data_IF_678312831391
#
_entry.id   IF_678312831391
#
_cell.length_a   1.000
_cell.length_b   1.000
_cell.length_c   1.000
_cell.angle_alpha   90.00
_cell.angle_beta   90.00
_cell.angle_gamma   90.00
#
_symmetry.space_group_name_H-M   'P 1'
#
loop_
_entity.id
_entity.type
_entity.pdbx_description
1 polymer ?
#
# COMPACT_ATOMS: atom_id res chain seq x y z
N UNK A 1 -10.08 -39.56 -41.99
CA UNK A 1 -9.78 -38.07 -43.01
C UNK A 1 -10.30 -36.69 -42.43
N UNK A 2 -11.21 -36.72 -41.02
CA UNK A 2 -11.35 -35.70 -39.74
C UNK A 2 -10.13 -35.27 -38.97
N UNK A 3 -8.83 -36.04 -38.70
CA UNK A 3 -8.16 -35.85 -37.71
C UNK A 3 -7.05 -34.91 -38.65
N UNK A 4 -6.69 -34.96 -39.60
CA UNK A 4 -5.77 -33.67 -40.33
C UNK A 4 -6.36 -32.38 -40.41
N UNK A 5 -7.34 -32.25 -40.15
CA UNK A 5 -7.86 -30.66 -40.61
C UNK A 5 -8.48 -29.97 -39.37
N UNK A 6 -7.89 -30.73 -37.86
CA UNK A 6 -7.44 -30.77 -36.47
C UNK A 6 -5.75 -29.40 -36.07
N UNK A 7 -5.41 -30.28 -36.72
CA UNK A 7 -3.60 -29.66 -36.93
C UNK A 7 -3.44 -28.65 -37.87
N UNK A 8 -4.11 -28.75 -38.79
CA UNK A 8 -4.19 -27.46 -39.87
C UNK A 8 -4.52 -26.28 -39.38
N UNK A 9 -5.87 -26.07 -38.63
CA UNK A 9 -6.01 -25.01 -38.08
C UNK A 9 -5.61 -24.70 -36.38
N UNK A 10 -4.55 -25.73 -36.02
CA UNK A 10 -3.98 -25.13 -35.05
C UNK A 10 -2.48 -24.88 -35.27
N UNK A 11 -2.05 -25.06 -36.64
CA UNK A 11 -0.53 -24.62 -37.00
C UNK A 11 -0.99 -23.16 -38.32
N UNK A 12 -1.78 -22.88 -38.50
CA UNK A 12 -2.94 -21.90 -38.71
C UNK A 12 -2.88 -20.45 -38.13
N UNK A 13 -3.09 -20.92 -36.82
CA UNK A 13 -3.56 -20.00 -35.31
C UNK A 13 -2.39 -19.47 -34.74
N UNK A 14 -0.94 -20.22 -35.42
CA UNK A 14 0.27 -19.64 -34.90
C UNK A 14 0.59 -18.47 -35.69
N UNK A 15 0.26 -17.80 -36.82
CA UNK A 15 0.42 -16.42 -38.01
C UNK A 15 0.62 -15.77 -36.40
N UNK A 16 2.14 -15.37 -36.05
CA UNK A 16 2.50 -14.21 -35.23
C UNK A 16 1.75 -12.94 -36.02
N UNK A 17 0.53 -12.98 -35.20
CA UNK A 17 -0.22 -11.77 -35.43
C UNK A 17 0.39 -10.03 -35.23
N UNK A 18 0.74 -9.42 -35.93
CA UNK A 18 1.28 -8.41 -36.04
C UNK A 18 1.13 -7.44 -34.79
N UNK A 19 -0.25 -7.74 -34.45
CA UNK A 19 -0.82 -6.96 -33.46
C UNK A 19 -0.23 -7.74 -32.13
N UNK A 20 0.06 -9.11 -32.00
CA UNK A 20 0.46 -9.93 -31.22
C UNK A 20 2.39 -9.07 -30.78
N UNK A 21 2.68 -8.92 -31.78
CA UNK A 21 4.20 -8.68 -32.14
C UNK A 21 4.55 -7.14 -31.14
N UNK A 22 3.58 -5.97 -31.79
CA UNK A 22 3.57 -4.81 -31.63
C UNK A 22 3.31 -4.84 -29.91
N UNK A 23 2.41 -5.76 -29.47
CA UNK A 23 2.31 -5.93 -27.96
C UNK A 23 3.40 -6.50 -27.26
N UNK A 24 4.22 -7.46 -27.60
CA UNK A 24 5.48 -7.49 -27.04
C UNK A 24 5.99 -6.98 -26.88
N UNK A 25 6.64 -5.91 -28.10
CA UNK A 25 7.39 -4.97 -27.87
C UNK A 25 7.18 -3.98 -27.06
N UNK A 26 6.02 -3.59 -26.80
CA UNK A 26 5.86 -2.27 -25.99
C UNK A 26 5.97 -2.73 -24.76
N UNK A 27 5.46 -4.04 -24.02
CA UNK A 27 5.46 -4.60 -23.04
C UNK A 27 6.91 -4.98 -22.93
N UNK A 28 7.99 -5.66 -24.02
CA UNK A 28 9.52 -5.19 -23.19
C UNK A 28 9.93 -4.20 -23.38
N UNK A 29 9.70 -2.88 -24.21
CA UNK A 29 9.99 -1.44 -23.88
C UNK A 29 9.82 -1.21 -22.12
N UNK A 30 8.43 -1.22 -22.11
CA UNK A 30 7.67 -0.84 -20.68
C UNK A 30 8.82 -1.36 -19.33
N UNK A 31 8.91 -3.00 -19.70
CA UNK A 31 9.67 -3.91 -18.78
C UNK A 31 11.36 -2.81 -18.24
N UNK A 32 11.39 -2.73 -19.90
CA UNK A 32 13.45 -2.74 -19.66
C UNK A 32 13.51 -0.83 -19.29
N UNK A 33 12.38 -0.36 -19.44
CA UNK A 33 12.21 1.39 -19.01
C UNK A 33 12.17 1.47 -17.36
N UNK A 34 11.22 0.43 -16.82
CA UNK A 34 11.50 0.38 -15.20
C UNK A 34 12.19 -0.39 -14.92
N UNK A 35 12.95 -1.47 -15.22
CA UNK A 35 13.67 -2.63 -14.85
C UNK A 35 15.02 -1.68 -14.94
N UNK A 36 15.58 -0.57 -15.68
CA UNK A 36 16.82 0.16 -16.15
C UNK A 36 16.72 1.32 -14.89
N UNK A 37 15.38 2.10 -14.62
CA UNK A 37 15.57 2.83 -13.46
C UNK A 37 15.61 2.05 -11.97
N UNK A 38 15.30 1.33 -12.10
CA UNK A 38 15.54 0.15 -10.60
C UNK A 38 16.99 -0.06 -10.63
N UNK A 39 17.34 -0.93 -11.53
CA UNK A 39 18.89 -0.69 -12.23
C UNK A 39 19.96 -0.31 -11.44
N UNK A 40 19.58 1.15 -11.92
CA UNK A 40 20.21 2.55 -11.87
C UNK A 40 20.21 2.86 -10.69
N UNK A 41 19.40 2.54 -9.60
CA UNK A 41 19.37 2.87 -7.87
C UNK A 41 20.21 1.55 -7.37
N UNK A 42 20.30 0.18 -7.48
CA UNK A 42 20.63 -0.82 -7.14
C UNK A 42 22.49 -1.35 -7.87
N UNK A 43 22.69 -0.47 -8.82
CA UNK A 43 23.92 -0.24 -9.29
C UNK A 43 24.80 0.96 -8.61
N UNK A 44 24.27 1.69 -8.07
CA UNK A 44 24.79 2.84 -7.24
C UNK A 44 24.39 3.35 -6.09
N UNK A 45 23.53 2.23 -5.92
CA UNK A 45 23.45 1.93 -4.28
C UNK A 45 24.88 0.89 -3.53
N UNK A 46 25.45 0.44 -4.67
CA UNK A 46 26.17 -0.55 -4.00
C UNK A 46 27.44 -0.18 -3.79
N UNK A 47 27.85 0.87 -3.88
CA UNK A 47 29.09 1.17 -3.13
C UNK A 47 29.07 2.13 -1.75
N UNK A 48 29.68 1.73 -0.55
CA UNK A 48 29.09 2.11 0.11
C UNK A 48 27.96 1.94 0.76
N UNK A 49 27.16 0.75 0.73
CA UNK A 49 25.99 0.19 0.89
C UNK A 49 26.17 -0.17 2.50
N UNK A 50 26.81 -1.09 3.32
CA UNK A 50 27.67 -1.25 4.09
C UNK A 50 27.65 -0.11 5.23
N UNK A 51 28.45 0.31 4.92
CA UNK A 51 28.94 2.08 5.52
C UNK A 51 27.27 2.30 5.96
N UNK A 52 26.75 3.03 4.88
CA UNK A 52 25.57 4.17 5.04
C UNK A 52 24.47 3.17 5.77
N UNK A 53 24.27 2.12 5.73
CA UNK A 53 23.58 1.34 6.35
C UNK A 53 23.61 1.04 7.86
N UNK A 54 24.66 0.66 8.28
CA UNK A 54 25.65 0.77 9.61
C UNK A 54 25.65 2.23 10.28
N UNK A 55 25.29 3.26 9.41
CA UNK A 55 25.10 4.14 10.09
C UNK A 55 23.88 4.98 10.94
N UNK A 56 24.03 5.44 12.07
CA UNK A 56 23.64 5.42 13.09
C UNK A 56 21.86 6.07 12.70
N UNK A 57 21.99 7.35 11.58
CA UNK A 57 21.25 8.13 10.96
C UNK A 57 20.24 6.79 10.30
N UNK A 58 21.25 6.22 9.50
CA UNK A 58 20.11 5.00 8.75
C UNK A 58 19.47 3.91 9.05
N UNK A 59 20.15 3.41 10.10
CA UNK A 59 19.44 2.85 11.17
C UNK A 59 18.36 3.72 12.29
N UNK A 60 18.39 4.36 12.44
CA UNK A 60 17.17 5.30 13.04
C UNK A 60 16.20 5.55 11.98
N UNK A 61 16.20 6.10 11.11
CA UNK A 61 15.56 6.33 9.94
C UNK A 61 14.85 4.58 9.48
N UNK A 62 15.48 4.05 9.82
CA UNK A 62 14.76 2.29 9.70
C UNK A 62 13.80 2.13 10.27
N UNK A 63 14.57 1.97 11.95
CA UNK A 63 13.39 2.03 12.82
C UNK A 63 12.36 2.39 13.20
N UNK A 64 12.48 4.07 12.77
CA UNK A 64 11.42 4.90 12.73
C UNK A 64 10.40 4.45 11.54
N UNK A 65 10.78 3.64 10.45
CA UNK A 65 9.94 3.80 9.32
C UNK A 65 9.40 2.78 9.57
N UNK A 66 9.87 1.58 9.98
CA UNK A 66 9.18 0.81 10.67
C UNK A 66 7.68 0.42 11.24
N UNK A 67 8.62 1.12 12.65
CA UNK A 67 7.51 1.34 13.79
C UNK A 67 6.39 2.44 13.24
N UNK A 68 6.53 2.99 12.46
CA UNK A 68 5.38 4.29 11.78
C UNK A 68 4.82 3.51 10.81
N UNK A 69 5.17 2.91 9.88
CA UNK A 69 4.43 2.03 9.17
C UNK A 69 3.73 1.03 9.43
N UNK A 70 4.17 0.49 10.53
CA UNK A 70 3.59 -0.67 11.31
C UNK A 70 1.78 -0.30 11.80
N UNK A 71 2.61 0.86 13.04
CA UNK A 71 1.10 1.30 13.71
C UNK A 71 0.39 1.99 13.00
N UNK A 72 0.94 2.88 11.69
CA UNK A 72 -0.25 3.28 10.99
C UNK A 72 -1.00 2.66 10.12
N UNK A 73 -0.43 1.26 9.36
CA UNK A 73 -1.07 0.44 8.61
C UNK A 73 -2.33 -0.56 9.36
N UNK A 74 -1.87 -0.99 10.96
CA UNK A 74 -2.57 -1.26 12.03
C UNK A 74 -4.20 -0.69 11.90
N UNK A 75 -3.36 0.77 11.96
CA UNK A 75 -5.19 1.61 12.38
C UNK A 75 -5.60 1.94 11.47
N UNK A 76 -4.94 1.77 10.10
CA UNK A 76 -5.59 1.86 8.85
C UNK A 76 -6.48 0.75 8.30
N UNK A 77 -5.98 -0.48 8.55
CA UNK A 77 -7.01 -1.72 8.65
C UNK A 77 -7.80 -1.41 9.64
N UNK A 78 -7.82 -1.21 10.89
CA UNK A 78 -9.14 -1.22 11.75
C UNK A 78 -10.02 -0.21 11.76
N UNK A 79 -9.46 0.88 11.04
CA UNK A 79 -10.43 1.93 10.64
C UNK A 79 -11.39 1.47 9.16
N UNK A 80 -10.60 1.11 8.22
CA UNK A 80 -10.99 0.63 6.84
C UNK A 80 -11.96 -0.59 6.98
N UNK A 81 -12.07 -1.25 7.75
CA UNK A 81 -12.43 -2.43 8.02
C UNK A 81 -13.94 -2.46 8.32
N UNK A 82 -14.59 -1.58 8.72
CA UNK A 82 -15.69 -1.20 9.46
C UNK A 82 -16.27 -0.43 8.20
N UNK A 83 -15.44 0.49 7.56
CA UNK A 83 -16.10 1.72 6.84
C UNK A 83 -16.12 0.76 5.01
N UNK A 84 -15.51 0.23 4.61
CA UNK A 84 -15.75 -1.10 3.92
C UNK A 84 -16.94 -1.95 3.93
N UNK A 85 -17.20 -2.16 5.53
CA UNK A 85 -18.56 -3.21 5.69
C UNK A 85 -19.44 -2.35 5.09
N UNK A 86 -19.32 -0.97 5.77
CA UNK A 86 -20.34 -0.06 5.83
C UNK A 86 -20.95 0.03 4.62
N UNK A 87 -19.75 0.44 3.68
CA UNK A 87 -20.17 1.37 2.07
C UNK A 87 -20.57 -0.14 1.26
N UNK A 88 -20.21 -1.50 1.71
CA UNK A 88 -20.57 -3.38 1.16
C UNK A 88 -21.87 -3.66 1.25
N UNK A 89 -22.41 -3.65 3.06
CA UNK A 89 -23.25 -4.54 3.51
C UNK A 89 -24.48 -3.58 3.63
N UNK A 90 -24.14 -1.69 4.42
CA UNK A 90 -25.23 -1.07 4.62
C UNK A 90 -25.67 -0.23 3.75
N UNK A 91 -26.86 0.12 3.90
CA UNK A 91 -27.89 1.20 2.58
C UNK A 91 -27.47 1.89 3.63
N UNK A 92 -26.48 3.15 3.60
CA UNK A 92 -26.67 3.98 3.99
C UNK A 92 -27.14 5.93 3.55
N UNK A 93 -27.69 6.41 3.79
CA UNK A 93 -28.02 7.65 3.27
C UNK A 93 -26.47 8.57 2.97
N UNK A 94 -26.74 9.23 1.75
CA UNK A 94 -24.92 9.67 1.64
C UNK A 94 -23.96 8.83 1.33
N UNK A 95 -24.10 7.52 0.81
CA UNK A 95 -22.95 6.76 0.93
C UNK A 95 -21.83 7.40 -0.65
N UNK A 96 -22.83 7.74 -1.48
CA UNK A 96 -22.43 8.77 -3.01
C UNK A 96 -21.01 8.97 -2.31
N UNK A 97 -21.38 10.18 -1.14
CA UNK A 97 -20.33 11.64 -0.67
C UNK A 97 -19.23 10.82 0.15
N UNK A 98 -19.43 9.68 0.74
CA UNK A 98 -18.72 9.34 1.08
C UNK A 98 -17.32 8.53 0.47
N UNK A 99 -17.86 7.96 -0.95
CA UNK A 99 -17.16 6.98 -1.74
C UNK A 99 -16.39 8.53 -2.23
N UNK A 100 -17.28 9.88 -2.87
CA UNK A 100 -16.32 10.80 -3.29
C UNK A 100 -15.39 11.46 -2.66
N UNK A 101 -15.04 11.37 -1.06
CA UNK A 101 -14.23 12.12 -0.33
C UNK A 101 -12.91 10.99 -0.28
N UNK A 102 -13.80 9.62 -0.55
CA UNK A 102 -12.17 8.65 -0.86
C UNK A 102 -11.84 8.77 -2.05
N UNK A 103 -12.32 8.86 -3.18
CA UNK A 103 -12.04 9.47 -4.17
C UNK A 103 -11.03 10.27 -4.48
N UNK A 104 -11.32 11.36 -4.25
CA UNK A 104 -10.96 12.96 -3.79
C UNK A 104 -9.36 12.52 -3.66
N UNK A 105 -9.31 12.22 -1.93
CA UNK A 105 -8.20 11.63 -0.96
C UNK A 105 -6.88 11.00 -1.83
N UNK A 106 -7.58 9.98 -3.10
CA UNK A 106 -6.82 9.46 -3.59
C UNK A 106 -6.54 10.20 -5.23
N UNK A 107 -7.06 10.75 -5.40
CA UNK A 107 -6.53 11.86 -6.35
C UNK A 107 -5.58 13.04 -6.08
N UNK A 108 -5.71 13.18 -4.38
CA UNK A 108 -4.92 15.00 -4.20
C UNK A 108 -3.17 14.31 -4.05
N UNK A 109 -2.44 15.24 -4.42
CA UNK A 109 -0.93 15.36 -4.27
C UNK A 109 -1.04 15.16 -2.40
N UNK A 110 -0.02 14.40 -2.26
CA UNK A 110 0.33 13.61 -1.16
C UNK A 110 0.69 14.61 -0.64
N UNK A 111 1.47 15.83 -0.76
CA UNK A 111 1.84 17.26 -0.55
C UNK A 111 0.69 17.79 0.28
N UNK A 112 -0.49 17.86 -0.32
CA UNK A 112 -1.51 18.76 0.13
C UNK A 112 -2.20 18.15 1.00
N UNK A 113 -2.32 16.58 0.77
CA UNK A 113 -2.91 15.98 2.20
C UNK A 113 -2.13 16.53 3.77
N UNK A 114 -0.39 16.46 3.49
CA UNK A 114 -0.33 16.75 4.72
C UNK A 114 -0.12 17.94 4.83
N UNK A 115 -0.67 19.05 3.80
CA UNK A 115 -0.94 20.65 4.73
C UNK A 115 -1.68 20.80 5.10
N UNK A 116 -3.16 19.54 4.95
CA UNK A 116 -4.21 19.85 5.30
C UNK A 116 -4.65 19.38 6.47
N UNK A 117 -3.58 18.61 6.83
CA UNK A 117 -3.34 17.95 8.48
C UNK A 117 -2.57 19.22 9.20
N UNK A 118 -1.48 19.78 8.83
CA UNK A 118 -0.97 20.87 9.55
C UNK A 118 -1.59 22.10 9.56
N UNK A 119 -2.38 22.26 8.73
CA UNK A 119 -3.46 23.31 9.17
C UNK A 119 -4.45 22.71 10.16
N UNK A 120 -4.71 21.62 9.88
CA UNK A 120 -5.77 20.89 10.98
C UNK A 120 -5.23 21.19 12.73
N UNK A 121 -3.98 20.56 12.70
CA UNK A 121 -3.29 20.03 13.74
C UNK A 121 -2.92 21.29 14.63
N UNK A 122 -2.84 22.48 13.47
CA UNK A 122 -2.35 23.89 13.64
C UNK A 122 -3.25 25.05 14.31
N UNK A 123 -4.74 24.32 14.24
CA UNK A 123 -5.98 25.26 14.37
C UNK A 123 -5.83 24.58 16.42
N UNK A 124 -7.85 25.52 16.24
CA UNK A 124 -7.76 25.19 17.90
C UNK A 124 -8.12 23.81 18.04
N UNK A 125 -8.68 23.02 17.49
CA UNK A 125 -9.08 21.51 17.59
C UNK A 125 -7.77 20.44 17.85
N UNK A 126 -6.28 21.07 16.93
CA UNK A 126 -4.98 20.68 17.06
C UNK A 126 -4.40 20.95 18.45
N UNK A 127 -4.54 22.26 18.65
CA UNK A 127 -3.71 22.65 19.94
C UNK A 127 -4.43 22.23 21.25
N UNK A 128 -5.63 21.63 21.19
CA UNK A 128 -6.42 21.11 22.46
C UNK A 128 -5.61 19.45 22.30
N UNK A 129 -5.80 19.09 21.26
CA UNK A 129 -5.09 17.26 21.50
C UNK A 129 -3.77 17.87 21.71
N UNK A 130 -3.04 18.67 21.93
CA UNK A 130 -1.88 18.86 22.02
C UNK A 130 -1.45 19.35 23.52
N UNK A 131 -2.27 19.70 23.76
CA UNK A 131 -2.96 20.18 25.25
C UNK A 131 -3.15 18.81 26.46
N UNK A 132 -3.62 18.09 25.93
CA UNK A 132 -3.80 16.64 26.35
C UNK A 132 -2.87 15.32 26.21
N UNK A 133 -1.31 16.13 25.65
CA UNK A 133 -0.43 15.34 25.31
C UNK A 133 -0.03 14.57 23.57
N UNK A 134 -0.98 14.69 23.01
CA UNK A 134 -0.60 14.51 21.70
C UNK A 134 -0.42 15.39 20.73
N UNK A 135 1.19 15.42 20.89
CA UNK A 135 1.93 16.37 19.42
C UNK A 135 1.94 15.95 18.52
N UNK A 136 1.35 16.43 17.29
CA UNK A 136 1.13 15.32 15.78
C UNK A 136 2.39 16.63 15.16
N UNK A 137 1.94 17.92 15.01
CA UNK A 137 3.42 18.72 14.33
C UNK A 137 4.35 18.43 14.73
N UNK A 138 5.31 18.64 13.74
CA UNK A 138 6.75 18.22 14.10
C UNK A 138 7.09 17.49 15.00
N UNK A 139 6.26 15.99 14.94
CA UNK A 139 6.88 15.03 16.07
C UNK A 139 6.18 13.69 15.57
N UNK A 140 7.17 12.51 15.58
CA UNK A 140 6.73 11.36 15.04
C UNK A 140 5.18 10.73 14.94
N UNK A 141 4.34 10.92 15.62
CA UNK A 141 3.16 11.02 15.92
C UNK A 141 2.44 11.45 14.78
N UNK A 142 3.10 12.59 14.04
CA UNK A 142 1.91 13.20 12.61
C UNK A 142 2.85 12.23 11.56
N UNK A 143 3.79 11.54 11.49
CA UNK A 143 4.45 10.15 10.42
C UNK A 143 2.98 9.48 10.45
N UNK A 144 2.44 8.88 11.27
CA UNK A 144 1.65 7.63 11.78
C UNK A 144 0.34 8.26 11.46
N UNK A 145 0.01 9.96 11.89
CA UNK A 145 -1.38 10.30 11.04
C UNK A 145 -1.17 11.23 9.95
N UNK A 146 -0.18 11.31 8.89
CA UNK A 146 0.07 11.21 7.16
C UNK A 146 -0.16 10.17 6.91
N UNK A 147 0.55 8.78 7.17
CA UNK A 147 0.51 7.50 6.90
C UNK A 147 -1.37 7.43 6.84
N UNK A 148 -1.91 7.32 7.80
CA UNK A 148 -3.36 7.24 7.74
C UNK A 148 -3.86 7.94 7.32
N UNK A 149 -3.85 9.03 6.98
CA UNK A 149 -4.63 10.30 5.71
C UNK A 149 -4.40 9.64 4.19
N UNK A 150 -3.14 9.38 4.10
CA UNK A 150 -2.83 9.00 2.82
C UNK A 150 -3.53 7.41 2.18
N UNK A 151 -3.35 6.54 3.27
CA UNK A 151 -3.35 5.33 3.61
C UNK A 151 -4.73 4.85 3.51
N UNK A 152 -6.00 5.04 4.01
CA UNK A 152 -6.80 4.96 4.71
C UNK A 152 -7.85 4.83 3.64
N UNK A 153 -8.35 5.72 2.12
CA UNK A 153 -8.89 5.56 1.92
C UNK A 153 -8.17 4.34 0.41
N UNK A 154 -7.39 4.39 0.34
CA UNK A 154 -6.69 3.35 -0.35
C UNK A 154 -7.12 1.95 -0.33
N UNK A 155 -7.39 1.49 1.71
CA UNK A 155 -6.64 0.28 2.18
C UNK A 155 -8.46 -0.05 2.57
N UNK A 156 -9.51 1.25 2.19
CA UNK A 156 -11.12 1.11 2.08
C UNK A 156 -11.51 0.76 0.64
N UNK A 157 -11.49 1.12 -0.40
CA UNK A 157 -11.25 0.95 -1.54
C UNK A 157 -10.75 -0.90 -2.41
N UNK A 158 -9.74 -1.41 -1.33
CA UNK A 158 -9.67 -2.68 -2.06
C UNK A 158 -10.46 -3.14 -0.53
N UNK A 159 -10.36 -3.17 0.42
CA UNK A 159 -10.64 -4.22 1.43
C UNK A 159 -12.53 -4.11 0.63
N UNK A 160 -13.33 -3.14 -0.08
CA UNK A 160 -14.68 -3.06 -0.60
C UNK A 160 -14.81 -3.65 -1.48
N UNK A 161 -13.49 -4.00 -1.80
CA UNK A 161 -13.96 -4.65 -3.71
C UNK A 161 -13.76 -6.17 -3.10
N UNK A 162 -12.94 -6.67 -1.89
CA UNK A 162 -12.84 -7.84 -1.76
C UNK A 162 -14.12 -8.08 -0.77
N UNK A 163 -14.81 -7.44 -0.89
CA UNK A 163 -16.44 -8.06 0.63
C UNK A 163 -17.13 -7.82 -0.71
N UNK A 164 -16.71 -6.79 -1.50
CA UNK A 164 -18.12 -7.19 -3.16
C UNK A 164 -18.20 -8.48 -3.95
N UNK A 165 -16.49 -8.61 -3.71
CA UNK A 165 -16.26 -9.78 -4.76
C UNK A 165 -17.00 -11.19 -3.58
N UNK A 166 -17.18 -11.00 -2.37
CA UNK A 166 -17.70 -12.55 -1.59
C UNK A 166 -19.25 -12.55 -1.67
N UNK A 167 -19.33 -13.76 -1.60
CA UNK A 167 -21.06 -14.14 -1.99
C UNK A 167 -21.66 -13.50 -0.37
N UNK A 168 -22.70 -12.69 -0.94
CA UNK A 168 -23.43 -11.83 0.55
C UNK A 168 -24.46 -13.37 0.98
N UNK A 169 -24.73 -13.99 0.06
CA UNK A 169 -25.80 -15.18 0.56
C UNK A 169 -25.25 -16.16 1.66
N UNK A 170 -24.04 -16.09 2.04
CA UNK A 170 -23.24 -16.92 2.93
C UNK A 170 -23.30 -16.25 4.33
N UNK A 171 -23.38 -14.88 4.30
CA UNK A 171 -23.68 -14.11 5.57
C UNK A 171 -24.85 -13.87 5.73
N UNK A 172 -25.88 -14.16 5.03
CA UNK A 172 -27.79 -14.15 4.86
C UNK A 172 -27.57 -15.66 5.57
N UNK A 173 -27.25 -16.77 5.02
CA UNK A 173 -27.43 -17.98 5.77
C UNK A 173 -27.13 -18.17 7.17
N UNK A 174 -26.01 -17.66 7.11
CA UNK A 174 -25.32 -17.77 8.69
C UNK A 174 -26.06 -17.01 9.73
N UNK A 175 -26.85 -15.36 9.44
CA UNK A 175 -28.12 -15.06 10.28
C UNK A 175 -29.03 -15.82 10.16
N UNK A 176 -29.90 -16.27 9.18
CA UNK A 176 -30.95 -17.67 9.50
C UNK A 176 -30.62 -18.45 10.19
N UNK A 177 -29.34 -18.86 10.47
CA UNK A 177 -28.69 -19.94 11.71
C UNK A 177 -29.07 -19.37 12.72
N UNK A 178 -29.24 -17.87 13.30
CA UNK A 178 -29.35 -17.04 14.21
C UNK A 178 -27.61 -16.35 14.87
N UNK A 179 -27.06 -16.32 13.80
CA UNK A 179 -25.68 -15.46 13.98
C UNK A 179 -26.11 -14.14 13.99
N UNK A 180 -26.11 -12.89 14.79
CA UNK A 180 -25.66 -11.65 14.88
C UNK A 180 -25.18 -11.18 13.48
N UNK A 181 -25.34 -9.95 13.08
CA UNK A 181 -24.35 -9.14 11.85
C UNK A 181 -23.01 -9.52 12.10
N UNK A 182 -22.86 -9.03 13.93
CA UNK A 182 -21.16 -8.83 13.85
C UNK A 182 -20.25 -10.37 13.99
N UNK A 183 -21.40 -11.28 14.03
CA UNK A 183 -20.86 -12.93 14.11
C UNK A 183 -20.44 -13.42 13.10
N UNK A 184 -21.81 -12.83 12.10
CA UNK A 184 -21.45 -13.16 11.01
C UNK A 184 -20.13 -12.56 9.94
N UNK A 185 -20.13 -11.57 10.29
CA UNK A 185 -19.02 -10.17 10.01
C UNK A 185 -17.79 -11.23 10.18
N UNK A 186 -17.35 -11.13 11.86
CA UNK A 186 -15.86 -12.57 11.97
C UNK A 186 -16.08 -13.98 11.51
N UNK A 187 -17.34 -14.61 11.56
CA UNK A 187 -17.10 -16.26 11.02
C UNK A 187 -17.44 -16.24 9.64
N UNK A 188 -17.78 -15.56 8.92
CA UNK A 188 -17.85 -15.81 7.70
C UNK A 188 -17.26 -14.69 6.66
N UNK A 189 -17.38 -13.66 6.79
CA UNK A 189 -16.56 -12.79 5.73
C UNK A 189 -15.11 -12.49 5.83
N UNK A 190 -14.72 -12.33 7.45
CA UNK A 190 -13.67 -12.14 7.22
C UNK A 190 -12.87 -13.29 7.26
N UNK A 191 -12.88 -14.14 7.50
CA UNK A 191 -12.21 -15.50 6.55
C UNK A 191 -11.89 -15.62 5.39
N UNK A 192 -13.73 -15.36 4.66
CA UNK A 192 -13.37 -15.64 3.19
C UNK A 192 -12.50 -14.76 2.07
N UNK A 193 -12.75 -13.44 2.93
CA UNK A 193 -11.65 -12.38 2.12
C UNK A 193 -10.21 -12.36 2.98
N UNK A 194 -10.17 -13.18 3.76
CA UNK A 194 -8.89 -13.08 4.36
C UNK A 194 -7.45 -13.51 3.90
N UNK A 195 -7.39 -13.49 2.77
CA UNK A 195 -6.42 -13.83 1.90
C UNK A 195 -6.18 -12.00 1.42
N UNK A 196 -7.49 -11.54 0.61
CA UNK A 196 -7.14 -10.28 0.11
C UNK A 196 -6.67 -9.02 0.88
N UNK A 197 -7.52 -9.84 2.43
CA UNK A 197 -6.92 -8.63 3.46
C UNK A 197 -5.46 -8.69 4.03
N UNK A 198 -4.95 -9.88 3.92
CA UNK A 198 -3.50 -9.99 4.44
C UNK A 198 -2.66 -8.78 2.96
N UNK A 199 -2.69 -9.35 1.74
CA UNK A 199 -2.80 -8.72 0.81
C UNK A 199 -2.65 -7.06 0.99
N UNK A 200 -4.01 -6.54 1.48
CA UNK A 200 -4.06 -5.07 1.33
C UNK A 200 -3.47 -4.88 3.03
N UNK A 201 -2.82 -5.58 3.74
CA UNK A 201 -2.31 -5.09 4.77
C UNK A 201 -0.92 -4.74 4.39
N UNK A 202 -0.46 -5.90 3.86
CA UNK A 202 1.06 -5.62 3.31
C UNK A 202 1.54 -4.56 2.67
N UNK A 203 0.07 -4.52 1.08
CA UNK A 203 0.11 -3.44 0.26
C UNK A 203 0.29 -2.03 0.96
N UNK A 204 -0.57 -2.03 1.93
CA UNK A 204 -0.81 -0.37 2.89
C UNK A 204 0.48 -0.26 3.32
N UNK A 205 1.29 -1.39 3.96
CA UNK A 205 2.66 -0.94 4.82
C UNK A 205 3.48 -0.44 3.67
N UNK A 206 3.32 -1.28 2.73
CA UNK A 206 5.12 -0.98 1.79
C UNK A 206 4.31 0.37 0.91
N UNK A 207 3.25 0.65 0.81
CA UNK A 207 3.22 2.06 0.56
C UNK A 207 3.29 3.20 1.80
N UNK A 208 3.40 3.32 3.39
CA UNK A 208 3.57 3.84 4.22
C UNK A 208 4.96 4.06 4.42
N UNK A 209 5.62 2.65 4.27
CA UNK A 209 7.02 2.61 3.89
C UNK A 209 7.52 3.64 3.27
N UNK A 210 7.07 3.75 2.03
CA UNK A 210 7.21 4.98 1.48
C UNK A 210 6.88 6.60 1.10
N UNK A 211 6.28 6.48 1.69
CA UNK A 211 5.31 8.02 2.14
C UNK A 211 6.39 8.93 2.43
N UNK A 212 6.24 10.05 1.55
CA UNK A 212 7.01 11.15 1.96
C UNK A 212 6.59 12.37 1.99
N UNK A 213 5.38 12.53 1.14
CA UNK A 213 4.76 13.86 1.05
C UNK A 213 4.04 14.49 1.91
N UNK A 214 3.63 14.11 2.47
CA UNK A 214 2.37 14.27 3.32
C UNK A 214 2.94 14.17 4.90
N UNK A 215 4.29 13.19 4.81
CA UNK A 215 5.36 13.61 6.30
C UNK A 215 5.76 14.63 6.56
N UNK A 216 6.50 15.14 4.93
CA UNK A 216 7.33 16.20 4.63
C UNK A 216 6.27 17.72 5.00
N UNK A 217 5.60 17.56 4.66
CA UNK A 217 4.69 19.04 5.23
C UNK A 217 4.31 18.92 7.13
N UNK A 218 3.97 18.14 7.08
CA UNK A 218 3.18 17.91 8.31
C UNK A 218 3.86 17.92 9.62
N UNK A 219 4.98 17.08 9.06
CA UNK A 219 6.27 17.20 10.40
C UNK A 219 7.81 17.72 9.91
N UNK A 220 7.79 18.04 8.77
CA UNK A 220 9.43 17.64 8.52
C UNK A 220 10.54 16.83 8.40
N UNK A 221 11.40 17.06 8.19
CA UNK A 221 12.87 15.83 8.39
C UNK A 221 13.75 16.46 9.19
N UNK A 222 14.03 15.97 10.19
CA UNK A 222 14.72 16.19 11.34
C UNK A 222 15.64 15.31 11.74
N UNK A 223 16.89 15.11 11.63
CA UNK A 223 18.02 14.16 12.04
C UNK A 223 17.76 13.59 12.86
N UNK A 224 17.66 12.17 13.62
CA UNK A 224 17.30 11.51 14.48
C UNK A 224 16.21 11.89 15.52
N UNK A 225 15.00 12.41 14.52
CA UNK A 225 13.96 12.70 15.62
C UNK A 225 12.64 12.33 14.36
N UNK A 226 12.47 12.90 13.40
CA UNK A 226 11.64 13.03 12.31
C UNK A 226 12.00 12.10 10.83
N UNK A 227 13.32 11.72 10.69
CA UNK A 227 13.92 11.23 9.59
C UNK A 227 13.26 9.43 9.83
N UNK A 228 12.74 9.73 8.51
CA UNK A 228 12.16 8.19 8.26
C UNK A 228 13.19 8.21 6.66
N UNK A 229 13.56 6.80 6.26
CA UNK A 229 13.85 6.49 4.86
C UNK A 229 13.62 7.00 4.16
N UNK A 230 12.76 7.34 3.61
CA UNK A 230 12.24 8.81 2.47
C UNK A 230 13.21 9.70 2.67
N UNK A 231 12.63 10.42 4.05
CA UNK A 231 13.46 11.30 4.57
C UNK A 231 15.02 11.53 4.62
N UNK A 232 15.36 10.61 5.00
CA UNK A 232 17.02 10.47 4.87
C UNK A 232 17.54 10.72 3.66
N UNK A 233 16.91 10.13 2.32
CA UNK A 233 17.15 9.88 1.31
C UNK A 233 17.16 11.37 0.77
N UNK A 234 16.32 12.00 1.09
CA UNK A 234 16.20 13.81 0.63
C UNK A 234 17.34 14.02 1.72
N UNK A 235 17.34 14.30 2.92
CA UNK A 235 18.25 15.17 3.36
C UNK A 235 20.21 14.56 2.98
N UNK A 236 20.01 13.60 2.95
CA UNK A 236 21.49 12.94 1.90
C UNK A 236 21.66 13.83 0.69
N UNK A 237 20.74 14.16 -0.24
CA UNK A 237 20.68 14.61 -1.49
C UNK A 237 21.00 16.06 -1.10
N UNK A 238 20.41 16.99 -0.24
CA UNK A 238 19.96 17.95 0.19
C UNK A 238 21.49 18.63 0.77
N UNK A 239 22.26 17.62 1.09
CA UNK A 239 23.58 17.70 2.15
C UNK A 239 25.09 17.33 1.30
N UNK A 240 24.18 17.25 0.14
CA UNK A 240 25.36 17.12 -1.13
C UNK A 240 25.93 15.66 -1.12
N UNK A 241 25.62 14.71 -0.28
CA UNK A 241 25.82 12.95 -0.05
C UNK A 241 25.07 12.36 -1.08
N UNK A 242 25.16 12.18 -2.46
CA UNK A 242 24.30 11.46 -3.54
C UNK A 242 24.35 9.81 -3.20
N UNK A 243 26.03 9.53 -2.75
CA UNK A 243 26.14 8.03 -2.42
C UNK A 243 25.20 7.45 -1.52
N UNK A 244 25.11 8.42 -0.58
CA UNK A 244 24.36 7.74 0.81
C UNK A 244 23.06 7.90 0.50
N UNK A 245 22.27 8.57 -0.12
CA UNK A 245 21.13 9.09 -1.00
C UNK A 245 20.92 7.28 -1.72
N UNK A 246 21.68 7.17 -2.56
CA UNK A 246 21.56 5.74 -3.42
C UNK A 246 21.74 4.79 -2.40
N UNK A 247 22.41 4.22 -1.92
CA UNK A 247 22.29 3.44 -0.83
C UNK A 247 20.90 3.21 0.13
N UNK A 248 20.40 3.87 0.82
CA UNK A 248 19.68 4.32 1.21
C UNK A 248 18.23 3.82 0.61
N UNK A 249 18.34 4.32 -0.73
CA UNK A 249 17.25 4.43 -1.44
C UNK A 249 17.13 2.88 -2.10
N UNK A 250 18.73 2.13 -2.23
CA UNK A 250 18.51 0.44 -2.30
C UNK A 250 18.00 -0.20 -1.90
N UNK A 251 18.04 0.32 -0.02
CA UNK A 251 17.33 -0.48 1.06
C UNK A 251 16.31 -0.32 1.11
N UNK A 252 16.01 0.80 0.71
CA UNK A 252 14.52 0.99 0.59
C UNK A 252 13.89 0.06 -0.40
N UNK A 253 14.55 -0.13 -1.31
CA UNK A 253 14.14 -1.11 -2.37
C UNK A 253 14.06 -2.59 -2.00
N UNK A 254 15.23 -3.01 -1.27
CA UNK A 254 15.04 -3.93 -0.83
C UNK A 254 13.75 -4.53 0.29
N UNK A 255 13.54 -3.45 0.79
CA UNK A 255 12.31 -3.64 1.99
C UNK A 255 10.73 -3.88 1.33
N UNK A 256 11.17 -2.83 0.27
CA UNK A 256 9.37 -2.65 -0.67
C UNK A 256 9.36 -3.92 -1.88
N UNK A 257 10.31 -4.62 -2.23
CA UNK A 257 10.72 -5.58 -2.94
C UNK A 257 10.32 -7.00 -2.04
N UNK A 258 10.59 -6.93 -0.74
CA UNK A 258 10.47 -8.38 0.26
C UNK A 258 8.87 -8.13 0.44
N UNK A 259 8.54 -7.03 0.73
CA UNK A 259 7.06 -7.33 1.35
C UNK A 259 6.08 -7.60 -0.04
N UNK A 260 6.38 -6.92 -1.01
CA UNK A 260 5.48 -6.97 -2.32
C UNK A 260 5.80 -8.95 -2.80
N UNK A 261 6.93 -9.46 -2.26
CA UNK A 261 7.01 -10.69 -2.69
C UNK A 261 6.05 -11.74 -1.60
N UNK A 262 5.96 -11.05 -0.33
CA UNK A 262 5.14 -11.78 0.54
C UNK A 262 3.70 -11.40 0.42
N UNK A 263 3.89 -10.69 -0.44
CA UNK A 263 2.17 -10.33 -0.53
C UNK A 263 1.65 -11.03 -1.66
N UNK A 264 2.65 -11.47 -2.71
CA UNK A 264 2.41 -11.96 -3.81
C UNK A 264 2.77 -13.96 -3.52
N UNK A 265 3.01 -13.77 -2.65
CA UNK A 265 3.12 -15.75 -2.18
C UNK A 265 1.55 -15.83 -1.48
N UNK A 266 0.88 -15.08 -0.37
CA UNK A 266 0.21 -14.96 0.05
C UNK A 266 -1.46 -14.93 -0.91
N UNK A 267 -1.21 -14.34 -1.94
CA UNK A 267 -2.14 -14.72 -3.07
C UNK A 267 -2.82 -16.01 -3.94
N UNK A 268 -1.22 -15.99 -3.71
CA UNK A 268 -0.57 -17.48 -5.06
C UNK A 268 -1.11 -18.72 -4.47
N UNK A 269 -0.96 -18.72 -3.23
CA UNK A 269 -1.22 -19.97 -2.04
C UNK A 269 -2.98 -20.56 -2.02
N UNK A 270 -3.31 -19.35 -2.77
CA UNK A 270 -4.85 -19.30 -2.26
C UNK A 270 -5.68 -20.00 -3.75
N UNK A 271 -5.22 -19.95 -4.95
CA UNK A 271 -5.39 -20.41 -6.30
C UNK A 271 -5.64 -21.75 -6.71
N UNK A 272 -4.65 -22.47 -5.93
CA UNK A 272 -4.34 -23.79 -6.49
C UNK A 272 -5.15 -25.19 -5.35
N UNK A 273 -5.31 -24.01 -3.89
CA UNK A 273 -6.39 -24.94 -3.04
C UNK A 273 -8.05 -24.94 -3.72
N UNK A 274 -8.09 -24.35 -4.52
CA UNK A 274 -9.68 -23.98 -5.27
C UNK A 274 -9.71 -24.96 -6.44
N UNK A 275 -8.46 -25.20 -7.06
CA UNK A 275 -8.61 -25.80 -8.33
C UNK A 275 -8.33 -27.23 -8.15
N UNK A 276 -8.43 -27.92 -6.58
CA UNK A 276 -8.09 -29.28 -6.25
C UNK A 276 -9.61 -29.96 -5.78
N UNK A 277 -10.25 -28.95 -5.24
CA UNK A 277 -11.73 -29.03 -4.70
C UNK A 277 -12.93 -29.02 -5.77
N UNK A 278 -12.49 -28.81 -7.05
CA UNK A 278 -13.12 -28.52 -7.94
C UNK A 278 -12.76 -29.63 -9.02
#
# INVERSE_FOLDING_TARGET
>A
MAMRSWNDRSEAAQKKDWFSLVCMAVTLLVILFIGSALLAIVVRGIPGFSETVCSKEVLFALRLSLMTSTISSILVMLLALPAAYTLTRLQIPGSRLFELLIELTLSLPYLLLGLSLLILFSSPPGKWLKSMGLQVVFAPAGIVMAHILVNLSYAIRMIKTAFSDSDERLEYIARTLGASRFRSFITVLLPLCKKSLISTFILTWSRAMGEFGGTLMLVGVTRMKTETLPGSIYLSISTGNPQAAMSTAMLMLILSSAAMLLAHFTEHSGQNREREVM
#
